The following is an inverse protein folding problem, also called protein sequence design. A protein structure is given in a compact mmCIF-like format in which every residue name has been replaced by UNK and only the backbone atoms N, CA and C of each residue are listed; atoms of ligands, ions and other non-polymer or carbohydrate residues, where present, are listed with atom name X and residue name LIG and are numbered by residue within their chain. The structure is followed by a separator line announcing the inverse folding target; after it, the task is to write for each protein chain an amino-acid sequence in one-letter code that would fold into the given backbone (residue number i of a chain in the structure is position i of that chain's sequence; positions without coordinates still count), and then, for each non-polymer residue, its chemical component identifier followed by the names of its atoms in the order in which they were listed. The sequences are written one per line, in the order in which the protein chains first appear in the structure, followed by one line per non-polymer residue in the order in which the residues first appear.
data_IF_618745025084
#
_entry.id   IF_618745025084
#
_cell.length_a   1.000
_cell.length_b   1.000
_cell.length_c   1.000
_cell.angle_alpha   90.00
_cell.angle_beta   90.00
_cell.angle_gamma   90.00
#
_symmetry.space_group_name_H-M   'P 1'
#
loop_
_entity.id
_entity.type
_entity.pdbx_description
1 polymer ?
#
# COMPACT_ATOMS: atom_id res chain seq x y z
N UNK A 1 -9.59 41.01 -15.94
CA UNK A 1 -9.21 39.45 -16.22
C UNK A 1 -8.48 38.97 -14.97
N UNK A 2 -9.08 37.95 -13.79
CA UNK A 2 -9.13 36.88 -12.88
C UNK A 2 -8.15 35.95 -13.38
N UNK A 3 -7.12 35.22 -12.94
CA UNK A 3 -6.87 34.64 -13.18
C UNK A 3 -7.02 33.38 -12.47
N UNK A 4 -8.03 32.65 -12.81
CA UNK A 4 -8.33 31.53 -11.94
C UNK A 4 -7.95 30.40 -12.55
N UNK A 5 -6.50 30.42 -11.60
CA UNK A 5 -5.48 29.00 -11.76
C UNK A 5 -6.96 27.90 -11.64
N UNK A 6 -6.94 27.10 -12.27
CA UNK A 6 -7.55 26.04 -11.88
C UNK A 6 -6.86 25.12 -10.61
N UNK A 7 -7.79 25.16 -9.49
CA UNK A 7 -6.87 23.98 -8.39
C UNK A 7 -7.19 22.62 -9.08
N UNK A 8 -6.11 22.07 -8.88
CA UNK A 8 -6.29 20.33 -9.91
C UNK A 8 -6.26 20.08 -8.88
N UNK A 9 -7.28 19.56 -7.85
CA UNK A 9 -7.31 18.75 -6.85
C UNK A 9 -6.69 17.46 -6.97
N UNK A 10 -5.12 17.23 -6.81
CA UNK A 10 -4.54 15.93 -7.03
C UNK A 10 -5.25 14.87 -6.07
N UNK A 11 -5.55 15.25 -4.85
CA UNK A 11 -6.39 14.25 -3.74
C UNK A 11 -6.91 15.12 -2.91
N UNK A 12 -7.70 14.16 -2.59
CA UNK A 12 -9.40 14.69 -1.39
C UNK A 12 -7.96 14.50 0.19
N UNK A 13 -8.17 15.75 1.41
CA UNK A 13 -8.03 15.47 2.29
C UNK A 13 -8.68 14.28 3.34
N UNK A 14 -7.21 13.32 3.69
CA UNK A 14 -8.19 12.09 4.95
C UNK A 14 -8.16 12.72 6.07
N UNK A 15 -9.31 12.40 6.50
CA UNK A 15 -9.69 12.74 8.38
C UNK A 15 -10.11 11.22 8.52
N UNK A 16 -9.77 11.10 9.86
CA UNK A 16 -9.89 10.23 10.67
C UNK A 16 -10.91 9.88 11.88
N UNK A 17 -11.78 9.47 12.18
CA UNK A 17 -12.60 9.49 13.11
C UNK A 17 -12.93 8.75 14.07
N UNK A 18 -12.16 7.96 14.70
CA UNK A 18 -11.77 6.33 15.43
C UNK A 18 -12.11 6.26 16.76
N UNK A 19 -13.52 6.01 16.80
CA UNK A 19 -13.64 6.20 18.29
C UNK A 19 -12.94 4.78 19.15
N UNK A 20 -12.48 3.36 18.74
CA UNK A 20 -12.06 2.41 19.31
C UNK A 20 -10.40 2.75 19.20
N UNK A 21 -10.05 2.72 20.65
CA UNK A 21 -8.52 3.47 20.65
C UNK A 21 -7.61 2.27 20.18
N UNK A 22 -7.76 0.85 19.93
CA UNK A 22 -6.99 -0.31 19.30
C UNK A 22 -6.91 -0.04 18.07
N UNK A 23 -8.01 0.21 17.61
CA UNK A 23 -8.00 0.37 15.80
C UNK A 23 -7.34 2.03 15.81
N UNK A 24 -7.87 2.65 16.51
CA UNK A 24 -7.29 4.11 16.33
C UNK A 24 -5.94 3.98 16.04
N UNK A 25 -4.94 3.33 16.93
CA UNK A 25 -3.61 3.05 16.73
C UNK A 25 -2.91 2.37 15.80
N UNK A 26 -3.72 1.27 15.20
CA UNK A 26 -3.76 0.33 14.13
C UNK A 26 -3.55 0.87 12.66
N UNK A 27 -4.71 1.81 12.76
CA UNK A 27 -4.49 2.23 11.94
C UNK A 27 -3.83 3.70 11.55
N UNK A 28 -3.20 4.35 12.92
CA UNK A 28 -2.26 5.51 12.95
C UNK A 28 -0.80 4.85 12.50
N UNK A 29 -0.34 3.41 12.75
CA UNK A 29 0.68 3.27 12.42
C UNK A 29 0.49 2.23 10.75
N UNK A 30 -0.33 2.22 10.43
CA UNK A 30 -0.24 2.03 8.91
C UNK A 30 -0.60 2.63 8.13
N UNK A 31 -1.15 4.23 8.25
CA UNK A 31 -1.01 5.27 7.80
C UNK A 31 0.65 6.26 8.19
N UNK A 32 0.95 6.04 9.35
CA UNK A 32 2.12 6.40 9.13
C UNK A 32 3.35 5.54 8.51
N UNK A 33 3.18 4.14 8.42
CA UNK A 33 4.38 3.43 7.88
C UNK A 33 4.36 3.62 6.24
N UNK A 34 2.70 4.06 5.70
CA UNK A 34 2.85 4.16 4.18
C UNK A 34 3.40 5.75 4.23
N UNK A 35 3.59 6.58 5.14
CA UNK A 35 4.08 8.33 5.02
C UNK A 35 2.65 8.82 4.67
N UNK A 36 1.42 8.54 4.96
CA UNK A 36 0.31 9.52 4.26
C UNK A 36 0.01 10.35 5.18
N UNK A 37 -0.53 11.54 4.47
CA UNK A 37 -1.17 12.66 5.02
C UNK A 37 -2.41 12.69 5.39
N UNK A 38 -2.58 13.02 6.97
CA UNK A 38 -3.84 12.15 7.57
C UNK A 38 -4.30 13.45 8.56
N UNK A 39 -5.55 14.00 8.62
CA UNK A 39 -5.99 15.13 10.11
C UNK A 39 -6.80 13.85 11.16
N UNK A 40 -6.68 14.34 11.85
CA UNK A 40 -8.11 13.71 13.17
C UNK A 40 -8.86 14.32 13.19
N UNK A 41 -9.91 13.94 13.26
CA UNK A 41 -11.20 14.76 13.59
C UNK A 41 -11.26 15.47 15.34
N UNK A 42 -12.03 16.43 15.31
CA UNK A 42 -12.29 17.44 16.00
C UNK A 42 -13.61 17.66 16.18
N UNK A 43 -14.11 17.89 15.05
CA UNK A 43 -15.57 18.33 14.67
C UNK A 43 -15.97 18.68 13.62
N UNK A 44 -17.24 18.85 13.07
CA UNK A 44 -17.97 18.80 11.88
C UNK A 44 -17.05 19.99 10.74
N UNK A 45 -17.22 21.42 11.80
CA UNK A 45 -16.98 22.40 10.83
C UNK A 45 -15.36 22.37 10.81
N UNK A 46 -14.79 21.59 11.28
CA UNK A 46 -13.09 21.52 11.11
C UNK A 46 -12.58 20.49 10.16
N UNK A 47 -14.12 20.35 9.03
CA UNK A 47 -13.25 19.07 7.99
C UNK A 47 -13.45 19.72 6.94
N UNK A 48 -11.89 19.68 6.28
CA UNK A 48 -12.10 20.62 4.76
C UNK A 48 -12.98 19.58 4.05
N UNK A 49 -12.98 21.04 3.27
CA UNK A 49 -14.17 20.85 1.77
C UNK A 49 -13.75 19.69 1.32
N UNK A 50 -14.41 18.35 0.41
CA UNK A 50 -14.16 17.55 -0.25
C UNK A 50 -13.09 16.48 -0.33
N UNK A 51 -13.20 16.02 2.04
CA UNK A 51 -12.62 15.40 2.35
C UNK A 51 -13.66 13.53 1.82
N UNK A 52 -12.66 12.90 2.51
CA UNK A 52 -12.85 11.49 2.67
C UNK A 52 -13.06 11.06 4.54
N UNK A 53 -14.03 11.12 5.25
CA UNK A 53 -14.02 10.86 6.51
C UNK A 53 -13.93 9.36 6.62
N UNK A 54 -13.06 8.34 7.37
CA UNK A 54 -13.10 7.35 8.00
C UNK A 54 -13.44 7.08 9.38
N UNK A 55 -14.42 6.33 9.84
CA UNK A 55 -14.88 6.37 11.35
C UNK A 55 -15.47 4.78 11.23
N UNK A 56 -15.49 4.54 12.12
CA UNK A 56 -15.99 3.13 12.93
C UNK A 56 -17.14 3.43 13.73
N UNK A 57 -16.86 4.87 14.37
CA UNK A 57 -18.54 4.90 15.00
C UNK A 57 -19.40 5.75 14.36
N UNK A 58 -21.18 5.46 14.72
CA UNK A 58 -21.97 6.40 13.82
C UNK A 58 -22.09 7.44 14.28
N UNK A 59 -22.12 7.86 15.70
CA UNK A 59 -22.08 9.47 15.67
C UNK A 59 -21.57 10.59 14.90
N UNK A 60 -20.60 10.06 14.52
CA UNK A 60 -19.02 10.97 13.63
C UNK A 60 -20.00 11.07 12.33
N UNK A 61 -21.14 9.66 11.82
CA UNK A 61 -21.49 9.80 10.50
C UNK A 61 -22.28 10.66 10.78
N UNK A 62 -23.80 10.50 11.89
CA UNK A 62 -24.26 11.53 12.04
C UNK A 62 -24.39 13.18 12.13
N UNK A 63 -22.70 13.32 12.67
CA UNK A 63 -22.41 14.69 12.72
C UNK A 63 -22.16 15.23 11.75
N UNK A 64 -21.55 14.81 10.87
CA UNK A 64 -21.18 15.32 9.35
C UNK A 64 -22.44 14.88 8.14
N UNK A 65 -23.45 14.49 8.71
CA UNK A 65 -24.74 14.27 8.01
C UNK A 65 -25.28 15.21 6.83
N UNK A 66 -25.10 16.66 7.87
CA UNK A 66 -25.82 17.76 6.76
C UNK A 66 -24.46 18.10 5.45
N UNK A 67 -23.08 17.58 5.90
CA UNK A 67 -21.97 18.01 4.66
C UNK A 67 -22.09 17.24 3.25
N UNK A 68 -22.51 17.50 2.79
CA UNK A 68 -23.16 16.68 1.35
C UNK A 68 -21.62 16.59 0.34
N UNK A 69 -20.16 17.65 0.60
CA UNK A 69 -19.13 17.68 0.56
C UNK A 69 -17.99 16.39 1.10
N UNK A 70 -18.50 15.90 2.08
CA UNK A 70 -17.71 14.70 2.68
C UNK A 70 -18.08 13.56 2.02
N UNK A 71 -16.98 13.09 1.93
CA UNK A 71 -17.43 11.28 1.30
C UNK A 71 -16.90 10.27 2.86
N UNK A 72 -18.02 10.27 3.52
CA UNK A 72 -18.22 9.19 4.70
C UNK A 72 -17.90 7.83 4.46
N UNK A 73 -16.91 6.87 5.35
CA UNK A 73 -16.37 5.71 5.16
C UNK A 73 -16.81 5.09 6.41
N UNK A 74 -17.78 4.40 6.83
CA UNK A 74 -18.43 3.90 7.73
C UNK A 74 -17.86 2.33 8.20
N UNK A 75 -16.91 1.75 8.93
CA UNK A 75 -16.35 0.98 9.20
C UNK A 75 -15.99 0.18 10.34
N UNK A 76 -17.80 0.39 11.07
CA UNK A 76 -17.88 -0.78 12.55
C UNK A 76 -16.79 -2.42 12.70
N UNK A 77 -16.53 -2.81 11.83
CA UNK A 77 -16.12 -3.99 11.55
C UNK A 77 -14.48 -3.88 11.72
N UNK A 78 -13.62 -2.98 11.33
CA UNK A 78 -12.49 -2.59 11.73
C UNK A 78 -11.62 -3.26 10.31
N UNK A 79 -12.18 -3.37 9.47
CA UNK A 79 -12.04 -3.92 8.24
C UNK A 79 -10.49 -3.19 7.56
N UNK A 80 -9.66 -4.02 7.50
CA UNK A 80 -8.59 -3.38 6.48
C UNK A 80 -8.90 -3.13 5.07
N UNK A 81 -9.77 -3.73 4.69
CA UNK A 81 -10.13 -3.64 2.93
C UNK A 81 -11.09 -2.16 3.10
N UNK A 82 -11.59 -2.12 4.09
CA UNK A 82 -12.56 -0.93 4.47
C UNK A 82 -11.57 0.37 4.35
N UNK A 83 -10.35 0.23 5.09
CA UNK A 83 -9.68 1.29 5.41
C UNK A 83 -8.70 2.13 4.15
N UNK A 84 -8.23 0.45 3.57
CA UNK A 84 -7.48 0.77 2.37
C UNK A 84 -8.54 1.73 1.09
N UNK A 85 -9.83 0.99 0.80
CA UNK A 85 -10.85 1.63 -0.11
C UNK A 85 -10.95 2.96 0.31
N UNK A 86 -10.75 3.55 2.05
CA UNK A 86 -10.77 4.81 2.03
C UNK A 86 -9.80 5.88 1.85
N UNK A 87 -8.82 4.97 1.70
CA UNK A 87 -7.76 6.06 1.24
C UNK A 87 -7.88 6.07 -0.17
N UNK A 88 -7.68 4.78 -1.23
CA UNK A 88 -8.37 5.00 -2.49
C UNK A 88 -9.11 6.08 -2.94
N UNK A 89 -10.58 6.18 -2.16
CA UNK A 89 -11.15 7.16 -1.98
C UNK A 89 -10.52 8.83 -2.15
N UNK A 90 -9.35 9.25 -1.24
CA UNK A 90 -8.70 10.49 -1.56
C UNK A 90 -8.20 10.49 -2.88
N UNK A 91 -8.08 9.77 -3.43
CA UNK A 91 -7.36 9.42 -4.91
C UNK A 91 -8.26 9.18 -6.24
N UNK A 92 -9.40 9.31 -5.79
CA UNK A 92 -10.58 9.32 -6.56
C UNK A 92 -10.51 8.00 -7.61
N UNK A 93 -10.13 6.97 -6.77
CA UNK A 93 -9.82 5.31 -7.12
C UNK A 93 -11.15 4.36 -6.27
N UNK A 94 -11.32 3.19 -6.85
CA UNK A 94 -12.36 2.59 -6.02
C UNK A 94 -11.22 1.13 -5.95
N UNK A 95 -9.79 1.12 -6.85
CA UNK A 95 -9.24 -0.08 -6.56
C UNK A 95 -7.59 0.36 -6.98
N UNK A 96 -6.97 -0.35 -6.89
CA UNK A 96 -5.33 -0.59 -7.97
C UNK A 96 -5.91 -1.24 -9.19
N UNK A 97 -5.48 -0.92 -10.33
CA UNK A 97 -5.68 -1.54 -11.71
C UNK A 97 -4.19 -2.90 -11.67
N UNK A 98 -3.21 -2.38 -10.91
CA UNK A 98 -2.20 -3.05 -11.02
C UNK A 98 -1.44 -3.50 -9.79
N UNK A 99 -1.88 -4.47 -9.07
CA UNK A 99 -1.11 -4.59 -7.63
C UNK A 99 0.53 -5.99 -7.87
N UNK A 100 1.78 -5.44 -7.42
CA UNK A 100 2.82 -6.53 -7.57
C UNK A 100 3.10 -6.81 -6.18
N UNK A 101 3.46 -8.20 -5.95
CA UNK A 101 4.38 -7.92 -5.16
C UNK A 101 5.67 -8.41 -4.98
N UNK A 102 6.68 -7.96 -4.84
CA UNK A 102 8.53 -7.99 -5.45
C UNK A 102 8.91 -9.05 -4.17
N UNK A 103 9.61 -9.62 -3.84
CA UNK A 103 9.84 -11.10 -2.85
C UNK A 103 11.07 -10.92 -3.54
N UNK A 104 12.40 -10.83 -2.19
CA UNK A 104 13.73 -10.98 -2.48
C UNK A 104 13.85 -11.91 -1.52
N UNK A 105 14.33 -13.45 -1.91
CA UNK A 105 13.92 -14.73 -1.38
C UNK A 105 15.42 -14.99 -0.44
N UNK A 106 15.61 -14.69 1.11
CA UNK A 106 16.84 -15.35 1.59
C UNK A 106 16.59 -16.18 2.96
N UNK A 107 17.22 -15.97 4.08
CA UNK A 107 17.38 -16.48 5.08
C UNK A 107 16.50 -15.94 6.11
N UNK A 108 16.08 -14.89 5.93
CA UNK A 108 14.41 -13.97 6.12
C UNK A 108 14.36 -13.39 4.26
N UNK A 109 13.16 -13.51 3.97
CA UNK A 109 12.47 -13.10 2.90
C UNK A 109 12.13 -11.58 3.09
N UNK A 110 12.60 -10.52 2.13
CA UNK A 110 11.96 -10.03 2.16
C UNK A 110 10.93 -9.09 1.14
N UNK A 111 9.92 -8.69 1.57
CA UNK A 111 8.07 -8.25 0.68
C UNK A 111 8.38 -7.02 0.27
N UNK A 112 7.73 -6.65 -0.93
CA UNK A 112 7.15 -5.27 -0.74
C UNK A 112 5.72 -5.12 -1.61
N UNK A 113 5.15 -4.42 -1.14
CA UNK A 113 3.48 -4.69 -2.11
C UNK A 113 3.53 -2.96 -2.83
N UNK A 114 3.29 -3.55 -4.02
CA UNK A 114 3.72 -1.70 -5.03
C UNK A 114 1.83 -2.03 -5.75
N UNK A 115 1.28 -1.08 -5.25
CA UNK A 115 -0.07 -0.52 -6.23
C UNK A 115 -0.20 0.58 -6.74
N UNK A 116 -0.49 -0.02 -8.11
CA UNK A 116 -0.13 1.00 -9.53
C UNK A 116 1.96 1.53 -9.79
N UNK A 117 1.24 2.68 -8.78
CA UNK A 117 2.94 3.29 -8.50
C UNK A 117 3.26 3.74 -7.23
N UNK A 118 2.52 2.83 -6.24
CA UNK A 118 2.69 2.96 -4.53
C UNK A 118 3.16 1.85 -3.96
N UNK A 119 4.03 2.39 -3.17
CA UNK A 119 4.74 1.49 -2.24
C UNK A 119 3.26 1.19 -1.42
N UNK A 120 2.33 0.19 -0.71
CA UNK A 120 1.54 0.12 -0.10
C UNK A 120 2.05 -0.50 1.25
N UNK A 121 3.16 -1.60 0.75
CA UNK A 121 3.29 -2.68 2.36
C UNK A 121 4.83 -3.14 1.82
N UNK A 122 5.27 -3.22 3.26
CA UNK A 122 6.96 -4.12 3.24
C UNK A 122 7.20 -4.78 4.41
N UNK A 123 8.00 -5.59 4.22
CA UNK A 123 8.21 -6.29 5.39
C UNK A 123 9.46 -7.39 5.29
N UNK A 124 9.68 -7.77 6.59
CA UNK A 124 10.46 -9.32 6.28
C UNK A 124 9.73 -10.43 7.18
N UNK A 125 9.84 -11.05 6.64
CA UNK A 125 9.17 -12.52 7.10
C UNK A 125 10.13 -14.09 6.89
N UNK A 126 10.07 -14.77 7.67
CA UNK A 126 10.74 -16.24 7.72
C UNK A 126 10.30 -16.79 6.26
N UNK A 127 10.70 -17.66 5.73
CA UNK A 127 10.24 -17.92 4.38
C UNK A 127 8.92 -19.20 4.19
N UNK A 128 8.74 -20.29 5.48
CA UNK A 128 7.44 -20.73 6.37
C UNK A 128 6.44 -19.78 5.88
N UNK A 129 6.44 -18.58 6.77
CA UNK A 129 5.16 -17.66 7.32
C UNK A 129 4.74 -16.67 5.51
N UNK A 130 5.39 -16.86 4.88
CA UNK A 130 5.68 -15.86 3.76
C UNK A 130 4.53 -15.96 2.56
N UNK A 131 4.17 -16.75 2.82
CA UNK A 131 2.71 -17.33 1.70
C UNK A 131 1.15 -16.54 2.84
N UNK A 132 1.22 -17.25 3.85
CA UNK A 132 0.03 -16.65 4.54
C UNK A 132 0.27 -14.90 4.72
N UNK A 133 1.76 -14.91 5.21
CA UNK A 133 1.54 -12.99 5.17
C UNK A 133 1.22 -12.28 3.58
N UNK A 134 1.37 -13.18 2.46
CA UNK A 134 1.03 -12.16 1.23
C UNK A 134 -0.26 -12.77 1.32
N UNK A 135 -1.62 -13.47 1.47
CA UNK A 135 -2.48 -14.04 1.78
C UNK A 135 -2.72 -12.72 2.49
N UNK A 136 -2.76 -12.31 3.66
CA UNK A 136 -3.36 -11.36 4.23
C UNK A 136 -3.12 -10.06 3.78
N UNK A 137 -1.88 -9.59 3.59
CA UNK A 137 -2.02 -8.43 2.82
C UNK A 137 -2.58 -8.06 1.38
N UNK A 138 -2.74 -9.38 0.67
CA UNK A 138 -3.91 -9.36 -0.91
C UNK A 138 -5.04 -8.87 -0.02
N UNK A 139 -5.52 -9.69 0.47
CA UNK A 139 -6.61 -9.62 1.02
C UNK A 139 -7.51 -8.40 1.73
N UNK A 140 -6.61 -7.58 2.12
CA UNK A 140 -6.85 -5.91 2.30
C UNK A 140 -6.85 -5.41 1.02
N UNK A 141 -6.26 -5.15 0.14
CA UNK A 141 -5.87 -4.55 -1.37
C UNK A 141 -7.29 -4.87 -2.17
N UNK A 142 -7.92 -3.78 -2.36
CA UNK A 142 -9.01 -4.02 -3.87
C UNK A 142 -7.77 -3.86 -5.02
N UNK A 143 -8.06 -4.70 -6.22
CA UNK A 143 -7.19 -4.65 -6.99
C UNK A 143 -7.77 -5.71 -8.24
N UNK A 144 -7.62 -4.72 -9.65
CA UNK A 144 -8.09 -5.84 -10.46
C UNK A 144 -7.40 -6.74 -11.09
N UNK A 145 -5.97 -6.54 -10.41
CA UNK A 145 -4.93 -7.58 -11.88
C UNK A 145 -3.90 -7.77 -10.18
N UNK A 146 -3.05 -9.08 -9.91
CA UNK A 146 -1.85 -8.95 -9.25
C UNK A 146 -1.11 -9.99 -10.15
N UNK A 147 0.24 -10.02 -9.62
CA UNK A 147 1.67 -10.58 -9.47
C UNK A 147 2.22 -10.68 -8.06
N UNK A 148 2.73 -11.61 -8.14
CA UNK A 148 3.77 -12.08 -7.04
C UNK A 148 5.64 -11.96 -8.18
N UNK A 149 6.01 -11.34 -7.89
CA UNK A 149 7.55 -11.53 -8.62
C UNK A 149 8.61 -11.94 -7.52
N UNK A 150 9.46 -13.07 -7.77
CA UNK A 150 10.12 -13.79 -6.99
C UNK A 150 11.34 -13.55 -7.83
N UNK A 151 12.81 -13.10 -6.63
CA UNK A 151 14.43 -13.19 -7.18
C UNK A 151 14.57 -14.37 -7.45
N UNK A 152 14.84 -14.75 -8.82
CA UNK A 152 15.97 -16.16 -8.87
C UNK A 152 16.41 -16.69 -8.39
N UNK A 153 17.42 -17.45 -8.80
CA UNK A 153 18.08 -18.58 -8.01
C UNK A 153 17.43 -19.70 -7.39
N UNK A 154 17.83 -20.65 -7.02
CA UNK A 154 17.90 -21.83 -6.43
C UNK A 154 16.42 -21.83 -5.88
N UNK A 155 16.56 -20.93 -4.39
CA UNK A 155 15.55 -21.05 -3.61
C UNK A 155 14.44 -20.00 -4.05
N UNK A 156 14.64 -19.39 -4.57
CA UNK A 156 13.43 -18.42 -5.55
C UNK A 156 12.42 -18.98 -6.35
N UNK A 157 13.22 -20.35 -7.26
CA UNK A 157 12.56 -21.13 -8.11
C UNK A 157 11.56 -22.05 -7.41
N UNK A 158 12.38 -22.61 -6.15
CA UNK A 158 10.91 -23.75 -4.79
C UNK A 158 10.17 -22.49 -4.44
N UNK A 159 10.84 -21.17 -3.70
CA UNK A 159 9.73 -20.43 -3.58
C UNK A 159 8.38 -20.24 -4.37
N UNK A 160 9.01 -19.97 -5.80
CA UNK A 160 7.98 -19.56 -6.86
C UNK A 160 7.07 -20.76 -6.84
N UNK A 161 6.92 -22.40 -7.10
CA UNK A 161 6.58 -23.24 -7.52
C UNK A 161 5.51 -23.19 -6.10
N UNK A 162 6.16 -23.18 -4.94
CA UNK A 162 5.06 -23.37 -3.28
C UNK A 162 4.15 -22.42 -3.54
N UNK A 163 4.79 -20.97 -3.90
CA UNK A 163 3.18 -20.17 -4.15
C UNK A 163 2.44 -19.99 -5.00
N UNK A 164 3.09 -20.44 -6.18
CA UNK A 164 1.84 -20.58 -7.09
C UNK A 164 0.89 -22.06 -6.99
N UNK A 165 1.13 -23.04 -6.43
CA UNK A 165 0.47 -23.96 -6.01
C UNK A 165 -0.76 -23.39 -4.81
N UNK A 166 -0.71 -22.47 -4.31
CA UNK A 166 -1.46 -21.87 -3.37
C UNK A 166 -2.19 -20.33 -3.20
N UNK A 167 -1.15 -19.97 -4.32
CA UNK A 167 -1.90 -18.04 -4.69
C UNK A 167 -2.16 -18.66 -6.03
N UNK A 168 -4.02 -18.22 -5.77
CA UNK A 168 -4.16 -17.90 -7.00
C UNK A 168 -4.22 -17.08 -8.08
N UNK A 169 -2.74 -16.63 -7.59
CA UNK A 169 -2.67 -15.09 -8.84
C UNK A 169 -1.38 -15.84 -9.52
N UNK A 170 -1.07 -14.82 -10.55
CA UNK A 170 0.15 -15.01 -11.38
C UNK A 170 1.37 -15.18 -10.47
N UNK A 171 1.91 -16.34 -10.71
CA UNK A 171 4.06 -15.92 -10.26
C UNK A 171 4.65 -15.91 -11.13
N UNK A 172 5.80 -15.29 -11.00
CA UNK A 172 7.12 -14.92 -12.22
C UNK A 172 8.35 -15.14 -11.05
N UNK A 173 9.31 -15.13 -11.71
CA UNK A 173 10.72 -15.56 -11.28
C UNK A 173 11.42 -14.54 -12.29
N UNK A 174 12.12 -13.61 -11.44
CA UNK A 174 13.30 -12.47 -11.88
C UNK A 174 14.26 -12.80 -11.91
N UNK A 175 15.33 -12.80 -13.20
CA UNK A 175 16.43 -13.16 -12.91
C UNK A 175 17.03 -11.84 -12.45
N UNK A 176 18.39 -12.40 -11.11
CA UNK A 176 19.20 -11.90 -10.30
C UNK A 176 20.02 -11.40 -11.11
N UNK A 177 21.02 -11.70 -12.11
CA UNK A 177 21.68 -11.41 -12.91
C UNK A 177 21.77 -9.87 -12.95
N UNK A 178 20.61 -9.72 -13.72
CA UNK A 178 20.33 -8.35 -14.36
C UNK A 178 19.55 -7.42 -12.70
N UNK A 179 19.77 -8.21 -11.35
CA UNK A 179 19.50 -7.11 -10.09
C UNK A 179 21.26 -6.90 -9.72
N UNK A 180 21.91 -7.45 -9.76
CA UNK A 180 22.90 -6.96 -9.26
C UNK A 180 23.94 -5.75 -9.25
N UNK A 181 23.88 -4.70 -8.65
CA UNK A 181 24.60 -3.51 -9.21
C UNK A 181 23.49 -2.60 -8.99
N UNK A 182 23.40 -2.22 -8.03
CA UNK A 182 22.37 -0.89 -7.61
C UNK A 182 23.32 0.31 -8.64
N UNK A 183 22.45 1.14 -9.84
CA UNK A 183 23.81 2.32 -10.16
C UNK A 183 23.42 3.32 -9.09
N UNK A 184 23.94 3.81 -8.65
CA UNK A 184 23.73 5.15 -7.99
C UNK A 184 22.32 6.24 -7.74
N UNK A 185 21.87 6.23 -9.21
CA UNK A 185 20.87 6.92 -10.04
C UNK A 185 19.92 6.10 -9.27
N UNK A 186 19.52 4.60 -9.98
CA UNK A 186 18.69 3.96 -9.89
C UNK A 186 18.29 3.93 -7.89
N UNK A 187 18.76 4.22 -7.37
CA UNK A 187 18.76 3.75 -5.75
C UNK A 187 18.19 5.35 -5.66
N UNK A 188 18.44 6.65 -6.07
CA UNK A 188 17.71 8.00 -5.93
C UNK A 188 15.99 7.70 -6.34
N UNK A 189 16.20 7.44 -7.75
CA UNK A 189 14.84 7.32 -8.53
C UNK A 189 14.11 6.54 -7.47
N UNK A 190 14.26 5.21 -6.64
CA UNK A 190 13.54 4.39 -5.99
C UNK A 190 13.03 5.27 -5.15
N UNK A 191 14.45 5.87 -4.08
CA UNK A 191 13.98 6.59 -3.14
C UNK A 191 12.82 7.64 -3.41
N UNK A 192 13.08 8.39 -4.01
CA UNK A 192 12.35 9.65 -4.90
C UNK A 192 10.63 9.25 -5.53
N UNK A 193 10.97 8.12 -5.63
CA UNK A 193 9.74 7.60 -6.01
C UNK A 193 8.42 6.84 -5.28
N UNK A 194 8.94 6.35 -4.28
CA UNK A 194 8.58 5.10 -3.66
C UNK A 194 8.64 5.58 -1.98
N UNK A 195 9.37 6.70 -2.02
CA UNK A 195 9.90 6.87 -0.25
C UNK A 195 10.14 8.53 -0.31
N UNK A 196 9.26 9.21 -0.44
CA UNK A 196 9.78 10.79 -0.97
C UNK A 196 10.11 11.41 0.47
N UNK A 197 8.73 11.07 1.55
CA UNK A 197 8.88 11.74 3.03
C UNK A 197 9.12 10.69 3.89
N UNK A 198 9.98 9.55 4.14
CA UNK A 198 10.26 8.71 4.86
C UNK A 198 11.58 8.63 5.57
N UNK A 199 11.52 8.73 6.59
CA UNK A 199 12.94 8.58 7.46
C UNK A 199 13.03 6.91 7.41
N UNK A 200 12.68 6.35 6.70
CA UNK A 200 13.12 5.06 6.51
C UNK A 200 14.40 4.80 6.35
N UNK A 201 15.47 4.00 7.14
CA UNK A 201 16.97 3.26 6.80
C UNK A 201 16.29 2.05 5.87
N UNK A 202 16.18 2.02 4.22
CA UNK A 202 16.36 1.06 3.31
C UNK A 202 17.49 0.47 3.21
N UNK A 203 17.42 -0.58 3.62
CA UNK A 203 18.85 -1.86 3.47
C UNK A 203 18.30 -2.55 1.75
N UNK A 204 19.74 -3.13 1.47
CA UNK A 204 19.55 -3.76 0.69
C UNK A 204 18.77 -4.40 0.20
N UNK A 205 18.37 -5.35 0.80
CA UNK A 205 17.18 -6.48 0.58
C UNK A 205 15.78 -5.60 0.31
N UNK A 206 15.18 -4.52 1.18
CA UNK A 206 14.12 -3.63 0.61
C UNK A 206 14.29 -3.15 -0.84
N UNK A 207 15.77 -2.66 -1.12
CA UNK A 207 15.65 -2.28 -2.58
C UNK A 207 15.93 -3.39 -3.74
N UNK A 208 16.29 -4.68 -3.16
CA UNK A 208 16.35 -5.57 -3.80
C UNK A 208 14.77 -6.37 -4.59
N UNK A 209 14.13 -6.48 -3.10
CA UNK A 209 12.80 -6.37 -3.65
C UNK A 209 11.91 -5.66 -4.02
N UNK A 210 11.71 -4.32 -4.45
CA UNK A 210 11.46 -2.99 -5.22
C UNK A 210 12.06 -3.30 -6.55
N UNK A 211 13.27 -3.53 -6.61
CA UNK A 211 13.50 -3.41 -8.28
C UNK A 211 13.06 -5.09 -8.75
N UNK A 212 12.80 -6.31 -8.13
CA UNK A 212 12.01 -7.45 -8.46
C UNK A 212 10.64 -7.14 -8.65
N UNK A 213 9.68 -6.06 -8.13
CA UNK A 213 8.46 -6.01 -8.12
C UNK A 213 8.70 -5.07 -9.63
N UNK A 214 9.62 -4.24 -10.19
CA UNK A 214 9.15 -3.36 -10.78
C UNK A 214 9.74 -4.10 -12.49
N UNK A 215 10.57 -5.28 -12.23
CA UNK A 215 10.37 -6.07 -13.44
C UNK A 215 10.13 -7.31 -14.26
N UNK A 216 9.80 -7.68 -15.40
CA UNK A 216 9.31 -8.77 -15.56
C UNK A 216 10.33 -9.94 -15.38
N UNK A 217 9.37 -11.01 -14.96
CA UNK A 217 9.61 -11.94 -14.91
C UNK A 217 9.16 -13.20 -16.33
N UNK A 218 10.01 -14.49 -15.69
CA UNK A 218 9.22 -15.93 -16.68
C UNK A 218 8.20 -16.27 -15.89
N UNK A 219 7.14 -16.47 -15.84
CA UNK A 219 5.88 -17.16 -15.67
C UNK A 219 6.16 -18.75 -15.24
N UNK A 220 5.85 -18.50 -13.92
CA UNK A 220 5.99 -20.17 -13.30
C UNK A 220 4.98 -21.34 -13.51
#
# INVERSE_FOLDING_TARGET
MENTKSIVWKRRPFVIAIYDPNWFLKVLGYLRKRGLYFLIYENADKIPYFSVLYTDYYFFVQEVSIRNDVLVMYDPEHSCISLEKAILKTRFKERYEHVTVGIDPGSIATYVVIGDDELIDYGKVEPDKLKDEILEKLQCIPYRETVVRIGGGVDGWRLALNLKNRLRVRVEVVDEEETSGLTKLESILIKNKFLPSRNIRIDKDLYAAIRIALRKGMIV
#
